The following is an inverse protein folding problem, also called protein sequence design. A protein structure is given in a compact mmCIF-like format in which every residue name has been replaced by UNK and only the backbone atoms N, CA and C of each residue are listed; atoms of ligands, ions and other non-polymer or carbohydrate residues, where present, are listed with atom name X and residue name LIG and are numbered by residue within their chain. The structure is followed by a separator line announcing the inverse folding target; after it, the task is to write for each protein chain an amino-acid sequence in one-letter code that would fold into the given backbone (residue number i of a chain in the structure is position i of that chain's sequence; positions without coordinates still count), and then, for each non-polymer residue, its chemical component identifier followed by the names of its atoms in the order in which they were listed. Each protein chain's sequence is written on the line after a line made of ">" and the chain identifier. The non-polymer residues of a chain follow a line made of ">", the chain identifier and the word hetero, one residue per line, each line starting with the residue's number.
data_IF_608441076684
#
_entry.id   IF_608441076684
#
_cell.length_a   1.000
_cell.length_b   1.000
_cell.length_c   1.000
_cell.angle_alpha   90.00
_cell.angle_beta   90.00
_cell.angle_gamma   90.00
#
_symmetry.space_group_name_H-M   'P 1'
#
loop_
_entity.id
_entity.type
_entity.pdbx_description
1 polymer ?
#
# COMPACT_ATOMS: atom_id res chain seq x y z
N UNK A 1 -28.19 -0.75 54.97
CA UNK A 1 -27.81 -2.22 55.29
C UNK A 1 -27.09 -2.52 55.20
N UNK A 2 -25.54 -2.01 56.06
CA UNK A 2 -25.36 -2.94 57.36
C UNK A 2 -25.01 -3.85 57.12
N UNK A 3 -23.56 -4.21 57.37
CA UNK A 3 -22.80 -4.10 58.61
C UNK A 3 -21.64 -4.42 58.13
N UNK A 4 -21.12 -4.11 58.91
CA UNK A 4 -19.31 -3.87 59.57
C UNK A 4 -19.06 -4.86 60.09
N UNK A 5 -17.77 -6.15 60.21
CA UNK A 5 -17.42 -6.43 61.24
C UNK A 5 -15.69 -6.25 61.03
N UNK A 6 -15.45 -6.02 62.56
CA UNK A 6 -13.87 -5.29 62.93
C UNK A 6 -13.73 -6.61 63.44
N UNK A 7 -12.50 -6.87 63.93
CA UNK A 7 -11.93 -7.38 65.07
C UNK A 7 -9.86 -7.69 64.71
N UNK A 8 -9.27 -6.98 65.54
CA UNK A 8 -8.81 -6.73 66.73
C UNK A 8 -7.76 -7.77 66.81
N UNK A 9 -6.32 -7.33 66.69
CA UNK A 9 -5.57 -7.27 67.52
C UNK A 9 -5.23 -8.87 68.42
N UNK A 10 -3.95 -9.69 68.39
CA UNK A 10 -3.18 -10.09 69.42
C UNK A 10 -1.46 -9.64 69.03
N UNK A 11 -0.47 -8.92 69.50
CA UNK A 11 0.62 -9.16 69.67
C UNK A 11 1.17 -10.28 70.43
N UNK A 12 2.31 -10.58 70.01
CA UNK A 12 3.57 -11.83 70.96
C UNK A 12 4.78 -11.66 70.21
N UNK A 13 5.72 -11.33 71.42
CA UNK A 13 6.99 -11.34 71.38
C UNK A 13 7.94 -12.18 71.54
N UNK A 14 8.74 -12.34 70.85
CA UNK A 14 10.25 -13.17 71.34
C UNK A 14 10.52 -14.17 70.70
N UNK A 15 11.70 -14.54 70.67
CA UNK A 15 12.73 -13.85 70.60
C UNK A 15 14.47 -13.89 69.83
N UNK A 16 15.40 -13.71 69.90
CA UNK A 16 16.77 -13.42 69.48
C UNK A 16 16.95 -14.83 69.11
N UNK A 17 17.69 -14.82 67.52
CA UNK A 17 18.78 -15.81 67.07
C UNK A 17 19.82 -15.00 66.56
N UNK A 18 21.01 -15.23 66.98
CA UNK A 18 22.06 -14.31 66.25
C UNK A 18 22.37 -15.32 65.41
N UNK A 19 22.68 -14.64 64.22
CA UNK A 19 23.21 -15.62 62.80
C UNK A 19 23.89 -14.23 61.92
N UNK A 20 25.05 -13.82 62.28
CA UNK A 20 26.13 -13.35 61.28
C UNK A 20 26.05 -14.14 60.26
N UNK A 21 25.81 -13.67 59.28
CA UNK A 21 26.19 -13.88 57.49
C UNK A 21 26.42 -12.78 56.55
N UNK A 22 27.58 -12.90 56.41
CA UNK A 22 28.62 -12.06 55.12
C UNK A 22 27.52 -10.87 54.67
N UNK A 23 27.47 -9.75 55.07
CA UNK A 23 27.94 -8.00 54.55
C UNK A 23 28.80 -7.74 54.07
N UNK A 24 29.78 -8.77 53.49
CA UNK A 24 31.04 -8.59 52.73
C UNK A 24 31.07 -8.30 51.37
N UNK A 25 30.14 -8.88 50.52
CA UNK A 25 29.79 -8.36 48.97
C UNK A 25 28.79 -7.39 48.46
N UNK A 26 28.50 -6.80 48.94
CA UNK A 26 27.78 -5.28 48.73
C UNK A 26 29.02 -4.21 48.56
N UNK A 27 29.94 -3.87 49.42
CA UNK A 27 30.75 -2.73 49.85
C UNK A 27 31.91 -3.03 48.72
N UNK A 28 31.74 -3.17 47.20
CA UNK A 28 32.75 -3.31 45.88
C UNK A 28 32.27 -2.69 44.89
N UNK A 29 31.15 -2.33 44.43
CA UNK A 29 30.44 -1.38 43.70
C UNK A 29 30.73 0.09 43.32
N UNK A 30 32.01 0.57 42.99
CA UNK A 30 32.60 1.51 43.06
C UNK A 30 31.02 2.67 42.44
N UNK A 31 30.84 4.07 43.41
CA UNK A 31 29.39 4.24 42.85
C UNK A 31 29.72 4.76 41.36
N UNK A 32 28.59 4.83 40.33
CA UNK A 32 29.03 5.36 39.32
C UNK A 32 28.65 7.00 39.54
N UNK A 33 29.57 7.86 39.58
CA UNK A 33 28.94 9.04 39.53
C UNK A 33 28.40 10.21 38.40
N UNK A 34 27.67 10.49 38.31
CA UNK A 34 26.97 11.82 37.76
C UNK A 34 28.12 12.98 38.08
N UNK A 35 29.03 13.35 36.93
CA UNK A 35 29.74 14.32 36.91
C UNK A 35 29.05 15.22 35.45
N UNK A 36 28.36 15.99 36.13
CA UNK A 36 27.33 17.07 35.11
C UNK A 36 26.88 16.43 33.49
N UNK A 37 25.99 15.92 33.79
CA UNK A 37 25.05 14.84 33.32
C UNK A 37 26.41 13.63 32.36
N UNK A 38 27.18 13.39 32.82
CA UNK A 38 27.76 12.24 32.45
C UNK A 38 28.03 11.11 33.01
N UNK A 39 28.03 9.88 33.16
CA UNK A 39 28.13 8.73 33.35
C UNK A 39 29.45 8.17 33.89
N UNK A 40 30.47 8.22 34.62
CA UNK A 40 31.65 7.87 34.73
C UNK A 40 31.69 6.31 34.97
N UNK A 41 32.11 5.18 34.67
CA UNK A 41 32.65 3.85 34.90
C UNK A 41 33.50 3.49 34.70
N UNK A 42 33.91 2.53 35.97
CA UNK A 42 35.33 1.82 35.79
C UNK A 42 35.34 0.51 35.22
N UNK A 43 36.15 0.04 34.66
CA UNK A 43 36.63 -1.10 33.79
C UNK A 43 35.59 -2.44 34.41
N UNK A 44 35.59 -2.70 35.41
CA UNK A 44 34.69 -3.67 36.14
C UNK A 44 33.14 -3.31 36.10
N UNK A 45 32.78 -2.08 35.88
CA UNK A 45 31.32 -1.66 35.92
C UNK A 45 31.18 -2.04 34.82
N UNK A 46 32.01 -1.63 33.83
CA UNK A 46 31.94 -1.77 32.07
C UNK A 46 31.55 -3.15 31.77
N UNK A 47 32.56 -4.17 32.13
CA UNK A 47 32.32 -5.33 32.12
C UNK A 47 30.89 -6.19 32.44
N UNK A 48 30.66 -5.33 33.50
CA UNK A 48 29.16 -6.48 34.27
C UNK A 48 27.94 -5.46 33.93
N UNK A 49 28.19 -4.91 32.66
CA UNK A 49 27.32 -4.02 32.17
C UNK A 49 26.97 -4.49 30.88
N UNK A 50 27.93 -5.20 30.16
CA UNK A 50 28.42 -5.78 28.93
C UNK A 50 28.26 -4.67 27.88
N UNK A 51 29.00 -3.68 28.46
CA UNK A 51 29.08 -2.87 27.48
C UNK A 51 29.79 -2.72 26.14
N UNK A 52 29.09 -3.23 25.01
CA UNK A 52 29.72 -2.45 23.58
C UNK A 52 30.29 -1.48 23.08
N UNK A 53 30.82 -0.85 22.78
CA UNK A 53 31.34 0.40 22.31
C UNK A 53 31.70 0.64 20.93
N UNK A 54 31.18 0.66 20.06
CA UNK A 54 31.58 1.26 18.27
C UNK A 54 31.35 2.56 17.39
N UNK A 55 32.17 2.65 16.90
CA UNK A 55 31.99 3.92 16.27
C UNK A 55 30.91 4.10 15.19
N UNK A 56 30.26 5.03 15.33
CA UNK A 56 29.19 5.46 14.45
C UNK A 56 29.66 5.72 12.86
N UNK A 57 29.57 4.06 11.97
CA UNK A 57 29.57 4.21 10.97
C UNK A 57 28.80 5.06 9.81
N UNK A 58 29.68 5.70 9.28
CA UNK A 58 29.07 6.08 7.73
C UNK A 58 28.84 5.37 6.74
N UNK A 59 27.31 5.25 6.37
CA UNK A 59 26.90 4.21 5.69
C UNK A 59 25.40 5.23 4.55
N UNK A 60 25.36 4.53 3.89
CA UNK A 60 23.59 4.96 2.79
C UNK A 60 22.42 4.04 3.39
N UNK A 61 21.72 4.78 3.96
CA UNK A 61 20.48 3.82 4.02
C UNK A 61 19.62 5.44 3.75
N UNK A 62 18.82 4.36 2.82
CA UNK A 62 17.15 5.20 2.61
C UNK A 62 16.24 5.30 3.56
N UNK A 63 15.75 6.07 3.60
CA UNK A 63 14.21 6.54 4.41
C UNK A 63 13.08 5.50 3.63
N UNK A 64 12.53 4.58 4.65
CA UNK A 64 11.19 4.15 4.04
C UNK A 64 10.64 4.16 5.21
N UNK A 65 9.09 4.00 4.26
CA UNK A 65 7.68 4.39 4.74
C UNK A 65 6.87 4.07 4.32
N UNK A 66 5.77 3.15 5.36
CA UNK A 66 4.68 2.25 4.62
C UNK A 66 3.31 3.15 4.49
N UNK A 67 3.05 2.89 3.71
CA UNK A 67 1.59 3.87 2.93
C UNK A 67 0.63 2.70 2.38
N UNK A 68 -0.59 3.13 2.50
CA UNK A 68 -1.50 2.07 2.47
C UNK A 68 -2.69 2.69 0.52
N UNK A 69 -2.57 1.82 0.07
CA UNK A 69 -3.28 1.72 -1.14
C UNK A 69 -4.05 1.04 -1.19
N UNK A 70 -5.34 1.17 -2.37
CA UNK A 70 -6.30 0.52 -2.71
C UNK A 70 -5.54 0.15 -4.29
N UNK A 71 -5.83 -1.50 -4.45
CA UNK A 71 -5.57 -1.93 -5.78
C UNK A 71 -7.03 -1.49 -6.87
N UNK A 72 -6.93 -0.99 -8.19
CA UNK A 72 -7.69 -0.42 -8.63
C UNK A 72 -7.53 -0.83 -9.95
N UNK A 73 -8.39 -1.46 -11.26
CA UNK A 73 -8.30 -1.66 -12.48
C UNK A 73 -7.44 -0.78 -13.00
N UNK A 74 -7.08 -1.15 -14.29
CA UNK A 74 -6.38 0.41 -15.33
C UNK A 74 -7.68 0.77 -15.73
N UNK A 75 -7.52 2.02 -16.24
CA UNK A 75 -8.81 2.43 -16.79
C UNK A 75 -9.44 2.25 -18.04
N UNK A 76 -10.37 1.44 -18.38
CA UNK A 76 -11.15 0.29 -19.50
C UNK A 76 -10.85 -0.48 -19.41
N UNK A 77 -10.16 -1.38 -18.04
CA UNK A 77 -10.16 -3.01 -17.65
C UNK A 77 -11.21 -3.18 -16.88
N UNK A 78 -12.15 -2.14 -16.01
CA UNK A 78 -13.42 -2.09 -15.60
C UNK A 78 -14.50 -1.97 -16.68
N UNK A 79 -15.30 -3.01 -16.66
CA UNK A 79 -16.47 -2.52 -17.87
C UNK A 79 -17.79 -2.54 -17.04
N UNK A 80 -18.36 -1.64 -17.37
CA UNK A 80 -19.89 -1.92 -16.90
C UNK A 80 -20.77 -2.35 -18.32
N UNK A 81 -21.44 -3.37 -17.48
CA UNK A 81 -22.85 -3.61 -18.45
C UNK A 81 -23.51 -3.02 -18.01
N UNK A 82 -24.96 -2.38 -18.74
CA UNK A 82 -26.18 -1.47 -18.58
C UNK A 82 -27.14 -2.25 -19.31
N UNK A 83 -27.96 -1.96 -18.14
CA UNK A 83 -29.21 -2.40 -19.42
C UNK A 83 -30.00 -1.23 -20.75
N UNK A 84 -29.81 -1.71 -21.80
CA UNK A 84 -29.99 -0.43 -22.73
C UNK A 84 -31.27 -0.06 -22.77
N UNK A 85 -32.21 -1.02 -22.42
CA UNK A 85 -34.22 -0.65 -22.34
C UNK A 85 -34.68 -0.98 -21.10
N UNK A 86 -35.56 -0.45 -21.01
CA UNK A 86 -36.67 -1.19 -19.70
C UNK A 86 -37.20 -2.03 -19.82
N UNK A 87 -37.12 -2.82 -18.65
CA UNK A 87 -37.69 -4.33 -19.12
C UNK A 87 -37.73 -5.25 -17.73
N UNK A 88 -37.54 -6.63 -18.18
CA UNK A 88 -37.59 -7.53 -16.65
C UNK A 88 -37.11 -8.43 -16.70
N UNK A 89 -36.09 -9.43 -15.85
CA UNK A 89 -34.91 -10.11 -16.02
C UNK A 89 -35.25 -11.34 -16.42
N UNK A 90 -35.21 -11.84 -16.86
CA UNK A 90 -35.80 -13.49 -17.53
C UNK A 90 -35.14 -14.33 -17.67
N UNK A 91 -34.43 -14.51 -17.20
CA UNK A 91 -32.65 -15.21 -16.78
C UNK A 91 -31.60 -14.98 -16.52
N UNK A 92 -30.63 -15.56 -15.61
CA UNK A 92 -29.23 -15.24 -15.09
C UNK A 92 -28.61 -16.31 -15.66
N UNK A 93 -27.79 -15.95 -16.17
CA UNK A 93 -26.52 -17.50 -16.91
C UNK A 93 -25.37 -17.61 -16.27
N UNK A 94 -25.13 -16.10 -15.55
CA UNK A 94 -23.66 -16.24 -15.00
C UNK A 94 -23.78 -16.09 -13.94
N UNK A 95 -22.69 -16.12 -12.69
CA UNK A 95 -22.36 -15.88 -11.53
C UNK A 95 -20.85 -15.12 -11.05
N UNK A 96 -21.13 -14.61 -10.11
CA UNK A 96 -19.70 -13.66 -9.87
C UNK A 96 -18.48 -14.66 -9.66
N UNK A 97 -18.00 -14.48 -9.89
CA UNK A 97 -16.75 -15.50 -10.55
C UNK A 97 -16.34 -15.84 -11.61
N UNK A 98 -17.39 -16.51 -12.49
CA UNK A 98 -17.16 -16.92 -13.78
C UNK A 98 -16.27 -16.03 -14.70
N UNK A 99 -15.82 -16.86 -15.23
CA UNK A 99 -15.02 -16.33 -16.69
C UNK A 99 -15.98 -16.05 -18.19
N UNK A 100 -15.84 -15.11 -18.67
CA UNK A 100 -16.64 -14.64 -19.83
C UNK A 100 -15.79 -14.11 -20.99
N UNK A 101 -16.29 -14.79 -22.24
CA UNK A 101 -16.02 -14.20 -23.66
C UNK A 101 -16.53 -12.70 -23.71
N UNK A 102 -16.20 -12.41 -24.42
CA UNK A 102 -17.06 -11.05 -25.25
C UNK A 102 -18.33 -11.56 -26.10
N UNK A 103 -19.09 -11.06 -25.78
CA UNK A 103 -20.85 -11.26 -26.22
C UNK A 103 -21.34 -12.47 -25.82
N UNK A 104 -20.07 -13.36 -24.17
CA UNK A 104 -21.34 -13.91 -24.41
C UNK A 104 -22.38 -13.56 -22.91
N UNK A 105 -23.16 -14.12 -22.89
CA UNK A 105 -24.47 -13.72 -22.44
C UNK A 105 -24.29 -14.37 -20.59
N UNK A 106 -24.76 -12.94 -19.79
CA UNK A 106 -24.92 -12.28 -18.62
C UNK A 106 -26.47 -12.87 -18.19
N UNK A 107 -27.25 -12.13 -18.90
CA UNK A 107 -28.70 -12.21 -18.14
C UNK A 107 -29.38 -11.93 -19.19
N UNK A 108 -30.49 -12.34 -19.56
CA UNK A 108 -32.09 -12.09 -20.45
C UNK A 108 -32.93 -11.23 -19.81
N UNK A 109 -33.68 -10.18 -20.92
CA UNK A 109 -34.38 -9.39 -20.48
C UNK A 109 -35.52 -9.31 -21.19
N UNK A 110 -36.70 -9.77 -21.05
CA UNK A 110 -37.98 -9.35 -21.41
C UNK A 110 -38.10 -7.63 -21.39
N UNK A 111 -37.88 -6.70 -22.56
CA UNK A 111 -38.21 -5.38 -22.71
C UNK A 111 -39.78 -4.66 -22.56
N UNK A 112 -39.87 -3.80 -21.52
CA UNK A 112 -41.50 -3.22 -21.75
C UNK A 112 -41.38 -2.53 -22.63
N UNK A 113 -41.67 -3.25 -24.13
CA UNK A 113 -41.83 -2.28 -24.68
C UNK A 113 -43.05 -2.72 -25.32
N UNK A 114 -44.10 -1.78 -26.04
CA UNK A 114 -45.30 -1.46 -26.53
C UNK A 114 -45.48 -2.00 -28.16
N UNK A 115 -45.52 -2.61 -29.05
CA UNK A 115 -46.07 -2.91 -30.73
C UNK A 115 -45.22 -2.37 -31.43
N UNK A 116 -45.86 -0.69 -30.91
CA UNK A 116 -45.56 0.11 -32.07
C UNK A 116 -43.72 0.60 -31.73
N UNK A 117 -43.50 0.11 -30.49
CA UNK A 117 -42.00 0.68 -30.36
C UNK A 117 -40.85 -0.49 -30.88
N UNK A 118 -42.02 -1.63 -30.37
CA UNK A 118 -40.83 -2.87 -31.34
C UNK A 118 -40.51 -2.59 -33.51
N UNK A 119 -41.92 -2.13 -33.39
CA UNK A 119 -41.49 -1.98 -34.96
C UNK A 119 -40.43 -0.79 -35.41
N UNK A 120 -40.58 0.29 -34.55
CA UNK A 120 -39.60 1.09 -34.66
C UNK A 120 -37.87 0.51 -34.39
N UNK A 121 -37.91 -0.22 -33.32
CA UNK A 121 -36.91 -0.92 -33.24
C UNK A 121 -36.08 -1.82 -34.53
N UNK A 122 -37.24 -2.53 -35.14
CA UNK A 122 -36.73 -2.96 -36.33
C UNK A 122 -36.27 -1.53 -37.39
N UNK A 123 -36.99 -0.86 -37.43
CA UNK A 123 -36.28 0.07 -38.47
C UNK A 123 -35.06 0.59 -37.96
N UNK A 124 -34.28 1.10 -37.05
CA UNK A 124 -33.33 0.89 -36.00
C UNK A 124 -32.07 0.07 -36.11
N UNK A 125 -32.48 -1.45 -36.53
CA UNK A 125 -31.44 -2.17 -36.81
C UNK A 125 -30.62 -2.01 -38.28
N UNK A 126 -30.84 -1.40 -38.95
CA UNK A 126 -30.42 -1.22 -40.21
C UNK A 126 -28.97 -0.10 -39.88
N UNK A 127 -29.80 0.78 -39.47
CA UNK A 127 -28.80 1.66 -39.56
C UNK A 127 -27.54 1.44 -38.31
N UNK A 128 -27.76 0.73 -37.19
CA UNK A 128 -26.90 0.02 -36.86
C UNK A 128 -26.00 -0.67 -37.25
N UNK A 129 -26.98 -1.70 -38.41
CA UNK A 129 -26.13 -2.89 -39.03
C UNK A 129 -24.65 -1.78 -39.94
N UNK A 130 -25.44 -1.09 -40.66
CA UNK A 130 -24.35 0.04 -41.13
C UNK A 130 -23.65 1.02 -40.73
N UNK A 131 -23.61 1.46 -39.41
CA UNK A 131 -22.64 1.71 -37.95
C UNK A 131 -21.48 0.52 -37.95
N UNK A 132 -21.98 -0.66 -37.76
CA UNK A 132 -20.85 -1.97 -37.14
C UNK A 132 -19.89 -2.40 -38.49
N UNK A 133 -20.96 -2.07 -39.89
CA UNK A 133 -19.83 -2.10 -40.85
C UNK A 133 -19.22 -1.11 -41.06
N UNK A 134 -19.55 -0.24 -41.05
CA UNK A 134 -18.59 1.22 -41.11
C UNK A 134 -17.38 0.88 -39.96
N UNK A 135 -17.48 0.62 -39.07
CA UNK A 135 -16.98 0.69 -37.78
C UNK A 135 -15.56 -0.13 -38.09
N UNK A 136 -16.11 -1.66 -38.52
CA UNK A 136 -15.33 -2.51 -39.06
C UNK A 136 -14.14 -2.12 -39.87
N UNK A 137 -14.68 -1.57 -41.53
CA UNK A 137 -13.89 -0.98 -42.23
C UNK A 137 -12.92 0.25 -42.05
N UNK A 138 -13.17 0.88 -41.02
CA UNK A 138 -12.54 1.81 -40.26
C UNK A 138 -11.13 1.25 -39.13
N UNK A 139 -12.10 0.32 -38.50
CA UNK A 139 -10.51 -0.53 -37.97
C UNK A 139 -9.58 -1.43 -39.09
N UNK A 140 -10.18 -1.89 -39.94
CA UNK A 140 -8.92 -2.05 -41.25
C UNK A 140 -8.21 -1.41 -41.23
N UNK A 141 -9.42 -0.43 -42.27
CA UNK A 141 -7.93 0.84 -42.37
C UNK A 141 -6.71 1.46 -41.02
N UNK A 142 -6.94 1.42 -40.14
CA UNK A 142 -6.11 1.85 -39.13
C UNK A 142 -5.24 0.66 -38.87
N UNK A 143 -5.93 -0.64 -38.85
CA UNK A 143 -4.68 -1.61 -38.57
C UNK A 143 -3.81 -1.51 -39.53
N UNK A 144 -3.69 -1.44 -41.06
CA UNK A 144 -3.57 -1.37 -42.10
C UNK A 144 -2.18 -0.25 -41.65
N UNK A 145 -2.72 0.90 -41.62
CA UNK A 145 -1.96 2.12 -40.96
C UNK A 145 -0.85 2.20 -39.84
N UNK A 146 -1.26 1.26 -38.97
CA UNK A 146 -0.61 0.74 -37.89
C UNK A 146 0.67 0.13 -38.43
N UNK A 147 0.24 -1.20 -39.06
CA UNK A 147 1.11 -1.95 -39.61
C UNK A 147 1.97 -1.78 -40.24
N UNK A 148 1.80 -0.53 -41.33
CA UNK A 148 2.77 0.42 -42.17
C UNK A 148 3.64 1.22 -40.84
N UNK A 149 3.43 1.73 -40.25
CA UNK A 149 3.93 2.69 -39.21
C UNK A 149 4.65 1.96 -38.51
N UNK A 150 4.63 0.79 -37.93
CA UNK A 150 5.41 0.12 -37.24
C UNK A 150 7.14 -0.69 -37.88
N UNK A 151 6.70 -0.61 -39.24
CA UNK A 151 7.67 -1.14 -40.12
C UNK A 151 8.31 -0.01 -40.68
N UNK A 152 8.07 1.30 -40.69
CA UNK A 152 8.78 2.42 -40.91
C UNK A 152 8.75 2.63 -39.77
N UNK A 153 9.05 2.54 -38.81
CA UNK A 153 9.52 2.89 -37.72
C UNK A 153 10.52 1.86 -37.25
N UNK A 154 10.99 0.37 -37.34
CA UNK A 154 11.87 -0.33 -37.96
C UNK A 154 12.80 0.48 -38.47
N UNK A 155 12.63 0.63 -39.46
CA UNK A 155 13.87 1.13 -40.21
C UNK A 155 13.78 2.39 -40.08
N UNK A 156 13.51 3.23 -38.93
CA UNK A 156 13.78 4.61 -38.17
C UNK A 156 13.33 5.90 -39.16
N UNK A 157 12.34 5.28 -39.77
CA UNK A 157 11.96 6.83 -40.70
C UNK A 157 10.79 7.52 -40.23
N UNK A 158 10.03 6.58 -39.29
CA UNK A 158 8.85 7.44 -38.48
C UNK A 158 9.35 7.55 -36.97
N UNK A 159 8.82 8.56 -36.34
CA UNK A 159 8.93 8.88 -35.24
C UNK A 159 8.16 7.55 -33.96
N UNK A 160 8.56 7.25 -32.54
CA UNK A 160 7.90 6.60 -31.99
C UNK A 160 7.04 7.23 -31.25
N UNK A 161 6.46 8.41 -31.68
CA UNK A 161 5.23 9.27 -31.18
C UNK A 161 4.33 8.82 -32.41
N UNK A 162 4.85 9.13 -33.37
CA UNK A 162 3.91 8.63 -34.45
C UNK A 162 2.97 7.22 -34.70
N UNK A 163 3.94 6.31 -33.98
CA UNK A 163 4.11 5.06 -34.12
C UNK A 163 2.48 4.67 -33.10
N UNK A 164 3.03 5.78 -31.80
CA UNK A 164 2.47 5.47 -30.85
C UNK A 164 0.55 6.03 -31.04
N UNK A 165 0.35 7.27 -31.89
CA UNK A 165 -0.01 7.76 -32.22
C UNK A 165 -0.96 6.69 -33.08
N UNK A 166 -0.89 6.18 -34.43
CA UNK A 166 -1.39 4.62 -35.08
C UNK A 166 -1.63 4.13 -33.96
N UNK A 167 -1.10 3.38 -33.39
CA UNK A 167 -1.81 1.89 -32.73
C UNK A 167 -3.00 2.46 -31.25
N UNK A 168 -2.78 4.08 -30.61
CA UNK A 168 -3.85 4.91 -30.32
C UNK A 168 -5.28 4.23 -31.06
N UNK A 169 -5.21 5.27 -32.57
CA UNK A 169 -6.19 5.03 -33.21
C UNK A 169 -6.75 3.55 -33.53
N UNK A 170 -5.99 2.69 -33.33
CA UNK A 170 -6.72 1.22 -33.59
C UNK A 170 -7.14 0.94 -32.80
N UNK A 171 -6.61 1.27 -31.36
CA UNK A 171 -7.31 1.09 -30.02
C UNK A 171 -8.79 2.05 -30.19
N UNK A 172 -8.94 2.95 -30.99
CA UNK A 172 -10.32 3.33 -30.35
C UNK A 172 -11.17 3.13 -31.60
N UNK A 173 -10.82 2.57 -33.07
CA UNK A 173 -11.33 1.66 -33.71
C UNK A 173 -12.01 0.67 -33.55
N UNK A 174 -11.16 0.16 -32.43
CA UNK A 174 -11.58 -1.40 -31.92
C UNK A 174 -12.81 -1.12 -31.08
N UNK A 175 -12.76 -0.01 -29.79
CA UNK A 175 -13.49 0.22 -29.48
C UNK A 175 -14.69 0.52 -29.72
N UNK A 176 -14.78 1.56 -30.49
CA UNK A 176 -16.17 1.50 -31.64
C UNK A 176 -16.75 0.56 -32.09
N UNK A 177 -16.34 -0.24 -32.90
CA UNK A 177 -16.53 -1.73 -33.33
C UNK A 177 -17.84 -2.35 -32.56
N UNK A 178 -16.93 -3.04 -31.45
CA UNK A 178 -17.36 -3.26 -29.82
C UNK A 178 -18.35 -2.60 -29.11
N UNK A 179 -18.53 -1.49 -29.58
CA UNK A 179 -19.89 -0.92 -29.32
C UNK A 179 -20.70 -0.86 -30.35
N UNK A 180 -20.69 -0.85 -31.12
CA UNK A 180 -21.84 -0.92 -32.56
C UNK A 180 -22.32 -2.64 -32.32
N UNK A 181 -21.03 -3.60 -31.98
CA UNK A 181 -21.75 -5.10 -31.95
C UNK A 181 -22.72 -4.95 -30.76
N UNK A 182 -22.16 -4.69 -29.64
CA UNK A 182 -22.78 -4.76 -28.82
C UNK A 182 -24.66 -3.73 -28.56
N UNK A 183 -24.64 -3.30 -29.60
CA UNK A 183 -25.70 -2.17 -30.27
C UNK A 183 -26.85 -3.19 -30.95
N UNK A 184 -25.72 -3.96 -31.63
CA UNK A 184 -27.03 -4.75 -32.80
C UNK A 184 -27.17 -6.25 -32.13
N UNK A 185 -26.79 -6.61 -30.66
CA UNK A 185 -27.33 -7.71 -29.70
C UNK A 185 -27.88 -7.15 -29.69
N UNK A 186 -28.07 -5.70 -28.30
CA UNK A 186 -29.35 -5.43 -27.79
C UNK A 186 -30.37 -5.35 -28.75
N UNK A 187 -30.56 -4.26 -30.07
CA UNK A 187 -31.72 -4.49 -30.74
C UNK A 187 -32.49 -5.67 -31.16
N UNK A 188 -31.40 -7.02 -31.56
CA UNK A 188 -31.70 -8.33 -32.34
C UNK A 188 -32.57 -8.86 -31.09
N UNK A 189 -32.27 -8.68 -29.36
CA UNK A 189 -33.24 -9.26 -28.79
C UNK A 189 -34.53 -8.58 -28.36
N UNK A 190 -34.63 -7.12 -28.42
CA UNK A 190 -35.90 -6.51 -28.33
C UNK A 190 -36.46 -6.75 -29.30
N UNK A 191 -36.51 -6.56 -30.38
CA UNK A 191 -37.32 -6.96 -31.49
C UNK A 191 -37.94 -8.85 -31.41
N UNK A 192 -36.98 -9.60 -30.71
CA UNK A 192 -37.59 -11.13 -30.34
C UNK A 192 -38.36 -10.96 -29.38
N UNK A 193 -38.64 -9.56 -28.83
CA UNK A 193 -39.52 -9.73 -27.51
C UNK A 193 -38.41 -10.31 -25.90
N UNK A 194 -37.30 -10.61 -26.21
CA UNK A 194 -36.28 -10.89 -25.05
C UNK A 194 -34.92 -10.56 -25.82
N UNK A 195 -34.29 -10.10 -25.08
CA UNK A 195 -33.10 -9.20 -25.12
C UNK A 195 -31.77 -10.03 -24.33
N UNK A 196 -30.89 -10.31 -24.93
CA UNK A 196 -29.32 -10.66 -23.89
C UNK A 196 -28.71 -9.51 -23.52
N UNK A 197 -28.63 -9.97 -22.51
CA UNK A 197 -26.99 -8.67 -21.72
C UNK A 197 -26.08 -9.64 -21.84
N UNK A 198 -25.35 -9.08 -22.69
CA UNK A 198 -23.54 -9.66 -23.10
C UNK A 198 -22.15 -9.18 -22.63
N UNK A 199 -21.72 -9.93 -22.62
CA UNK A 199 -19.97 -9.35 -21.95
C UNK A 199 -19.20 -8.55 -23.03
N UNK A 200 -19.41 -7.26 -22.49
CA UNK A 200 -18.76 -6.25 -23.62
C UNK A 200 -17.13 -6.78 -24.13
N UNK A 201 -16.60 -7.61 -23.13
CA UNK A 201 -15.28 -8.20 -23.40
C UNK A 201 -15.18 -9.63 -22.48
N UNK A 202 -14.06 -9.99 -23.35
CA UNK A 202 -13.41 -11.46 -21.96
C UNK A 202 -12.98 -10.97 -20.69
N UNK A 203 -13.24 -11.18 -19.86
CA UNK A 203 -12.56 -11.26 -18.11
C UNK A 203 -13.40 -11.86 -17.50
N UNK A 204 -13.27 -11.90 -16.36
CA UNK A 204 -14.26 -12.09 -14.93
C UNK A 204 -15.07 -11.17 -14.57
N UNK A 205 -16.59 -11.88 -14.39
CA UNK A 205 -17.57 -11.15 -13.64
C UNK A 205 -17.64 -11.10 -12.32
N UNK A 206 -17.43 -9.62 -11.83
CA UNK A 206 -16.41 -8.91 -10.75
C UNK A 206 -17.93 -8.65 -9.56
N UNK A 207 -18.82 -8.11 -10.55
CA UNK A 207 -20.25 -7.93 -9.61
C UNK A 207 -21.26 -8.03 -10.67
N UNK A 208 -22.60 -8.65 -9.85
CA UNK A 208 -23.88 -8.79 -10.84
C UNK A 208 -24.97 -8.32 -9.97
N UNK A 209 -25.44 -7.25 -10.51
CA UNK A 209 -26.49 -6.54 -9.29
C UNK A 209 -28.06 -6.67 -9.98
N UNK A 210 -28.32 -7.85 -10.43
CA UNK A 210 -29.30 -7.96 -10.52
C UNK A 210 -30.20 -9.99 -10.12
N UNK A 211 -31.47 -9.72 -10.03
CA UNK A 211 -32.16 -10.71 -10.08
C UNK A 211 -33.33 -11.45 -10.35
N UNK A 212 -33.29 -12.66 -10.90
CA UNK A 212 -34.23 -13.10 -11.74
C UNK A 212 -35.69 -12.59 -11.19
N UNK A 213 -36.77 -12.02 -12.73
CA UNK A 213 -37.70 -11.43 -12.28
C UNK A 213 -37.92 -10.13 -11.86
N UNK A 214 -36.85 -9.29 -11.96
CA UNK A 214 -36.34 -7.66 -11.11
C UNK A 214 -36.80 -6.92 -12.26
N UNK A 215 -37.47 -5.89 -12.00
CA UNK A 215 -37.67 -5.03 -13.23
C UNK A 215 -36.07 -3.90 -13.24
N UNK A 216 -35.74 -3.63 -14.34
CA UNK A 216 -34.86 -2.61 -14.85
C UNK A 216 -35.27 -1.71 -15.53
N UNK A 217 -34.65 -0.55 -14.97
CA UNK A 217 -34.89 0.59 -15.84
C UNK A 217 -33.64 0.72 -17.24
N UNK A 218 -33.71 1.56 -18.21
CA UNK A 218 -32.36 1.99 -19.15
C UNK A 218 -31.54 2.69 -18.73
N UNK A 219 -30.18 2.02 -18.86
CA UNK A 219 -29.13 2.43 -18.10
C UNK A 219 -28.67 1.86 -17.02
N UNK A 220 -29.41 1.04 -16.17
CA UNK A 220 -29.25 0.73 -14.86
C UNK A 220 -28.25 -0.41 -15.09
N UNK A 221 -26.90 -0.05 -14.27
CA UNK A 221 -25.81 -0.99 -14.40
C UNK A 221 -25.84 -2.07 -13.63
N UNK A 222 -25.97 -3.64 -14.43
CA UNK A 222 -26.59 -4.84 -14.14
C UNK A 222 -25.09 -5.86 -13.59
N UNK A 223 -23.99 -5.77 -14.46
CA UNK A 223 -23.07 -6.47 -13.78
C UNK A 223 -21.77 -5.50 -14.04
N UNK A 224 -20.41 -6.06 -13.72
CA UNK A 224 -19.12 -5.27 -13.77
C UNK A 224 -17.93 -6.36 -14.09
N UNK A 225 -17.34 -6.80 -15.64
CA UNK A 225 -16.40 -7.45 -15.92
C UNK A 225 -14.91 -6.93 -16.05
N UNK A 226 -14.78 -7.55 -15.45
CA UNK A 226 -13.07 -7.39 -15.00
C UNK A 226 -12.31 -7.71 -15.80
N UNK A 227 -11.32 -7.23 -16.77
CA UNK A 227 -10.04 -7.82 -17.77
C UNK A 227 -8.94 -8.39 -17.10
N UNK A 228 -8.61 -9.15 -17.72
CA UNK A 228 -7.63 -9.49 -17.46
C UNK A 228 -6.11 -8.38 -18.05
N UNK A 229 -4.91 -8.53 -16.98
CA UNK A 229 -4.15 -7.54 -17.26
C UNK A 229 -3.60 -6.68 -15.39
N UNK A 230 -2.46 -6.02 -15.82
CA UNK A 230 -1.64 -5.53 -14.31
C UNK A 230 -2.55 -4.68 -13.75
N UNK A 231 -2.79 -4.70 -12.05
CA UNK A 231 -3.54 -3.92 -11.49
C UNK A 231 -2.60 -2.45 -10.98
N UNK A 232 -3.15 -1.73 -10.88
CA UNK A 232 -2.83 -0.70 -10.31
C UNK A 232 -3.09 -0.45 -8.91
N UNK A 233 -1.97 0.27 -7.98
CA UNK A 233 -2.45 0.85 -6.92
C UNK A 233 -2.82 2.19 -6.75
N UNK A 234 -3.74 2.92 -6.66
CA UNK A 234 -4.19 4.08 -5.54
C UNK A 234 -3.38 4.34 -4.38
N UNK A 235 -2.56 4.76 -4.14
CA UNK A 235 -1.52 5.12 -3.32
C UNK A 235 -1.35 6.46 -2.48
N UNK A 236 -1.95 6.24 -1.63
CA UNK A 236 -2.46 7.29 -0.37
C UNK A 236 -1.32 8.06 0.39
N UNK A 237 -0.56 9.18 -0.05
CA UNK A 237 0.86 9.76 -0.40
C UNK A 237 0.42 10.93 0.93
N UNK A 238 1.11 11.01 1.78
CA UNK A 238 0.98 12.33 2.92
C UNK A 238 2.00 13.81 1.99
N UNK A 239 1.31 14.76 2.35
CA UNK A 239 2.03 15.64 1.48
C UNK A 239 3.24 16.31 1.79
N UNK A 240 3.69 15.96 2.88
CA UNK A 240 5.32 15.67 4.07
C UNK A 240 6.27 14.82 4.10
N UNK A 241 5.97 13.35 3.16
CA UNK A 241 6.26 12.49 2.60
C UNK A 241 7.18 13.08 1.91
N UNK A 242 8.94 12.45 1.92
CA UNK A 242 9.70 12.68 1.10
C UNK A 242 9.50 12.25 -0.15
N UNK A 243 9.73 12.27 -1.52
CA UNK A 243 10.18 11.45 -2.43
C UNK A 243 10.69 10.32 -2.38
N UNK A 244 9.97 9.60 -3.04
CA UNK A 244 10.32 7.60 -2.98
C UNK A 244 11.00 7.88 -4.24
N UNK A 245 12.32 7.39 -4.43
CA UNK A 245 13.05 6.30 -5.34
C UNK A 245 12.66 5.49 -5.84
N UNK A 246 11.86 4.31 -5.09
CA UNK A 246 11.29 3.05 -5.36
C UNK A 246 10.00 2.53 -4.63
N UNK A 247 9.30 2.06 -4.88
CA UNK A 247 8.00 1.15 -4.58
C UNK A 247 7.98 -0.41 -4.24
N UNK A 248 7.49 -0.70 -3.34
CA UNK A 248 7.14 -2.29 -2.91
C UNK A 248 5.88 -2.04 -2.45
N UNK A 249 5.24 -3.29 -3.26
CA UNK A 249 3.40 -3.39 -2.96
C UNK A 249 3.57 -5.20 -1.69
N UNK A 250 3.14 -4.85 -0.82
CA UNK A 250 2.98 -6.16 -0.01
C UNK A 250 1.91 -7.04 -0.68
N UNK A 251 2.31 -8.48 -1.36
CA UNK A 251 0.95 -8.97 -1.87
C UNK A 251 1.71 -10.63 -1.13
N UNK A 252 0.35 -10.92 -0.61
CA UNK A 252 0.61 -11.96 0.99
C UNK A 252 1.81 -11.97 1.84
N UNK A 253 3.00 -12.44 1.45
CA UNK A 253 3.96 -12.25 2.79
C UNK A 253 4.73 -11.72 1.39
N UNK A 254 4.99 -11.55 0.28
CA UNK A 254 5.95 -10.93 -0.32
C UNK A 254 5.99 -9.61 -0.56
N UNK A 255 7.12 -8.60 -1.03
CA UNK A 255 7.37 -7.63 -1.23
C UNK A 255 7.50 -7.63 -2.33
N UNK A 256 6.80 -7.06 -3.40
CA UNK A 256 6.93 -7.12 -5.17
C UNK A 256 7.13 -5.55 -5.30
N UNK A 257 7.80 -5.25 -6.23
CA UNK A 257 8.45 -3.70 -7.02
C UNK A 257 6.94 -3.31 -7.37
N UNK A 258 6.58 -2.44 -7.46
CA UNK A 258 5.68 -1.72 -7.98
C UNK A 258 6.03 -0.28 -9.03
N UNK A 259 6.05 0.17 -9.81
CA UNK A 259 6.42 0.99 -10.84
C UNK A 259 5.19 2.05 -10.90
N UNK A 260 6.10 3.59 -10.49
CA UNK A 260 5.02 4.99 -10.43
C UNK A 260 4.74 5.45 -11.89
N UNK A 261 3.79 5.02 -11.80
CA UNK A 261 2.68 5.58 -13.09
C UNK A 261 2.66 7.22 -13.51
N UNK A 262 1.89 7.51 -12.48
CA UNK A 262 1.32 9.00 -12.43
C UNK A 262 1.58 9.33 -10.45
N UNK A 263 2.29 10.52 -10.76
CA UNK A 263 2.13 11.41 -9.01
C UNK A 263 1.26 12.51 -9.32
N UNK A 264 0.17 12.30 -8.57
CA UNK A 264 -0.69 13.40 -8.45
C UNK A 264 0.01 14.85 -7.99
N UNK A 265 -0.49 15.69 -8.76
CA UNK A 265 0.06 17.72 -8.70
C UNK A 265 -1.15 18.01 -7.29
N UNK A 266 -2.47 17.45 -6.97
CA UNK A 266 -3.03 18.00 -5.96
C UNK A 266 -3.42 17.07 -5.40
N UNK A 267 -4.11 17.58 -4.03
CA UNK A 267 -4.50 16.63 -2.53
C UNK A 267 -5.91 16.74 -2.93
N UNK A 268 -6.05 15.12 -2.66
CA UNK A 268 -7.34 14.35 -2.27
C UNK A 268 -8.35 15.61 -1.37
N UNK A 269 -9.89 14.91 -0.92
CA UNK A 269 -10.43 15.24 -0.43
C UNK A 269 -10.01 14.84 1.11
N UNK A 270 -9.35 13.78 1.22
CA UNK A 270 -9.05 12.82 2.24
C UNK A 270 -7.77 13.50 2.64
N UNK A 271 -6.79 14.86 1.88
CA UNK A 271 -5.69 15.63 2.18
C UNK A 271 -4.62 14.83 1.94
N UNK A 272 -4.84 13.75 0.93
CA UNK A 272 -3.53 13.35 0.65
C UNK A 272 -3.34 13.45 -0.54
N UNK A 273 -2.17 13.24 -1.62
CA UNK A 273 -1.58 12.60 -2.28
C UNK A 273 -2.29 11.77 -3.39
N UNK A 274 -2.23 11.65 -4.41
CA UNK A 274 -2.53 10.09 -5.11
C UNK A 274 -1.50 9.53 -5.67
N UNK A 275 -1.20 9.28 -5.68
CA UNK A 275 0.15 8.61 -6.50
C UNK A 275 -0.69 6.95 -7.03
N UNK A 276 -0.28 6.69 -8.33
CA UNK A 276 -0.62 5.34 -9.17
C UNK A 276 0.36 4.60 -9.51
N UNK A 277 0.97 3.46 -8.89
CA UNK A 277 1.32 2.34 -8.73
C UNK A 277 1.13 1.41 -9.73
N UNK A 278 2.07 0.75 -10.42
CA UNK A 278 1.03 -0.23 -11.67
C UNK A 278 2.27 -1.74 -10.92
N UNK A 279 1.50 -2.73 -10.67
CA UNK A 279 2.26 -3.71 -10.74
C UNK A 279 2.46 -4.63 -11.79
N UNK A 280 3.34 -5.64 -11.79
CA UNK A 280 3.69 -6.78 -13.01
C UNK A 280 1.95 -7.17 -13.16
N UNK A 281 2.68 -8.03 -14.05
CA UNK A 281 1.25 -8.69 -14.96
C UNK A 281 1.00 -9.74 -13.85
N UNK A 282 1.99 -10.26 -13.37
CA UNK A 282 2.47 -11.70 -12.69
C UNK A 282 1.60 -11.74 -11.23
N UNK A 283 0.91 -10.50 -10.62
CA UNK A 283 0.71 -9.66 -9.58
C UNK A 283 -0.56 -9.53 -9.61
N UNK A 284 -1.51 -10.38 -9.39
CA UNK A 284 -2.79 -10.06 -9.42
C UNK A 284 -3.92 -9.81 -8.59
N UNK A 285 -3.63 -8.94 -7.77
CA UNK A 285 -4.58 -8.62 -6.38
C UNK A 285 -6.26 -8.25 -6.22
N UNK A 286 -6.52 -8.77 -5.68
CA UNK A 286 -8.17 -8.63 -5.75
C UNK A 286 -8.40 -7.01 -5.77
N UNK A 287 -9.09 -6.25 -6.86
CA UNK A 287 -9.16 -5.39 -7.40
C UNK A 287 -10.27 -4.65 -5.81
N UNK A 288 -9.73 -3.46 -5.41
CA UNK A 288 -10.91 -3.23 -4.02
C UNK A 288 -9.79 -3.71 -2.53
N UNK A 289 -8.59 -4.16 -2.99
CA UNK A 289 -8.17 -4.79 -1.65
C UNK A 289 -7.42 -3.56 -1.50
N UNK A 290 -6.85 -3.24 0.17
CA UNK A 290 -5.83 -2.50 0.75
C UNK A 290 -4.61 -2.77 0.94
N UNK A 291 -3.61 -2.98 0.44
CA UNK A 291 -2.18 -3.46 0.63
C UNK A 291 -0.91 -2.47 1.13
N UNK A 292 0.04 -2.92 1.52
CA UNK A 292 0.39 -1.90 2.55
C UNK A 292 2.01 -1.67 0.95
N UNK A 293 2.27 -0.30 0.87
CA UNK A 293 3.55 -0.20 0.07
C UNK A 293 4.42 0.61 0.77
N UNK A 294 5.91 -0.19 0.42
CA UNK A 294 6.95 0.31 0.83
C UNK A 294 7.02 1.53 -0.19
N UNK A 295 7.46 2.62 0.83
CA UNK A 295 8.25 4.09 0.31
C UNK A 295 9.64 3.94 0.30
N UNK A 296 10.80 3.74 -0.25
CA UNK A 296 11.86 3.95 -0.01
C UNK A 296 12.68 5.23 -0.68
N UNK A 297 13.25 6.20 -0.02
CA UNK A 297 13.67 7.69 -0.78
C UNK A 297 14.86 6.67 -1.12
N UNK A 298 16.00 7.84 -2.37
CA UNK A 298 16.88 7.47 -2.27
C UNK A 298 17.97 7.22 -1.26
N UNK A 299 19.08 6.30 -0.90
CA UNK A 299 19.79 5.89 -0.34
C UNK A 299 20.55 6.91 0.36
N UNK A 300 20.76 7.60 0.98
CA UNK A 300 21.24 8.98 1.68
C UNK A 300 22.57 8.59 2.68
N UNK A 301 23.14 9.45 2.73
CA UNK A 301 24.65 9.06 3.55
C UNK A 301 24.43 9.77 5.00
N UNK A 302 25.22 9.16 5.71
CA UNK A 302 24.94 9.40 7.08
C UNK A 302 25.44 8.79 8.37
N UNK A 303 25.74 9.13 9.51
CA UNK A 303 26.15 8.17 10.51
C UNK A 303 25.43 7.05 10.87
N UNK A 304 25.27 5.74 10.81
CA UNK A 304 24.53 4.36 11.22
C UNK A 304 25.30 3.88 12.14
N UNK A 305 23.63 3.75 13.15
CA UNK A 305 24.11 2.77 14.44
C UNK A 305 23.18 1.54 14.43
N UNK A 306 23.55 0.39 15.10
CA UNK A 306 22.65 -0.41 15.18
C UNK A 306 21.39 -0.25 15.95
N UNK A 307 19.75 -0.72 15.53
CA UNK A 307 18.66 0.10 16.55
C UNK A 307 18.98 -0.25 18.06
N UNK A 308 20.03 -1.51 18.35
CA UNK A 308 20.04 -1.48 20.03
C UNK A 308 20.65 -0.29 20.64
N UNK A 309 21.48 0.20 19.68
CA UNK A 309 22.01 2.05 20.61
C UNK A 309 21.11 2.91 20.93
N UNK A 310 19.62 2.94 20.03
CA UNK A 310 18.88 3.79 20.11
C UNK A 310 17.85 3.49 21.58
N UNK A 311 17.96 4.06 22.55
CA UNK A 311 16.61 4.24 23.51
C UNK A 311 15.72 5.41 23.20
N UNK A 312 14.29 5.06 23.53
CA UNK A 312 13.14 5.93 23.25
C UNK A 312 13.37 6.69 25.02
N UNK A 313 13.41 8.44 24.91
CA UNK A 313 12.69 9.29 26.18
C UNK A 313 11.78 10.13 25.86
N UNK A 314 11.69 11.16 27.12
CA UNK A 314 10.43 11.46 26.67
C UNK A 314 10.61 12.29 25.87
N UNK A 315 12.36 12.87 25.79
CA UNK A 315 12.56 14.17 24.66
C UNK A 315 12.64 13.57 23.27
N UNK A 316 12.80 12.49 23.00
CA UNK A 316 12.82 11.75 21.80
C UNK A 316 13.92 10.41 21.79
N UNK A 317 14.58 9.98 20.63
CA UNK A 317 15.53 9.45 20.36
C UNK A 317 17.19 9.70 21.18
N UNK A 318 17.56 8.84 22.10
CA UNK A 318 18.75 9.23 22.63
C UNK A 318 19.75 7.70 22.17
N UNK A 319 21.08 8.22 22.49
CA UNK A 319 22.21 7.52 22.00
C UNK A 319 23.25 7.83 23.80
N UNK A 320 23.86 6.83 23.90
CA UNK A 320 24.99 7.04 24.63
C UNK A 320 26.60 7.06 24.07
N UNK A 321 27.34 8.35 24.08
CA UNK A 321 28.20 8.25 23.47
C UNK A 321 29.63 8.21 24.32
N UNK A 322 30.46 7.72 24.07
CA UNK A 322 31.61 7.57 25.02
C UNK A 322 32.94 8.56 24.35
N UNK A 323 32.42 10.20 25.29
CA UNK A 323 33.35 10.81 24.89
C UNK A 323 34.55 11.17 25.72
N UNK A 324 35.14 10.25 26.50
CA UNK A 324 35.70 9.69 26.88
C UNK A 324 36.00 8.61 27.39
N UNK A 325 37.25 7.52 27.37
CA UNK A 325 37.13 6.37 28.13
C UNK A 325 36.84 6.08 28.92
N UNK A 326 35.48 5.68 29.47
CA UNK A 326 34.93 4.87 30.84
C UNK A 326 33.78 6.03 30.94
N UNK A 327 33.70 7.37 30.19
CA UNK A 327 32.51 8.47 30.52
C UNK A 327 31.65 8.27 29.01
N UNK A 328 30.28 8.08 29.26
CA UNK A 328 29.39 8.25 28.78
C UNK A 328 28.15 9.19 28.86
N UNK A 329 28.15 10.21 27.76
CA UNK A 329 27.25 11.16 28.10
C UNK A 329 25.66 10.70 27.02
N UNK A 330 24.84 10.63 27.51
CA UNK A 330 23.58 10.87 26.89
C UNK A 330 23.14 12.01 25.76
N UNK A 331 23.12 11.57 24.70
CA UNK A 331 23.07 13.05 23.43
C UNK A 331 21.51 12.35 22.97
N UNK A 332 20.68 13.10 22.72
CA UNK A 332 19.49 13.21 21.95
C UNK A 332 19.88 13.53 20.03
N UNK A 333 19.60 12.33 19.69
CA UNK A 333 19.61 12.41 18.67
C UNK A 333 18.43 12.32 17.41
N UNK A 334 18.21 13.07 16.38
CA UNK A 334 16.79 12.63 15.40
C UNK A 334 17.54 11.62 14.35
N UNK A 335 16.16 10.54 14.72
CA UNK A 335 16.71 9.50 13.28
C UNK A 335 16.24 9.84 12.24
N UNK A 336 16.56 9.39 11.34
CA UNK A 336 15.99 10.05 9.56
C UNK A 336 15.63 8.77 8.81
N UNK A 337 16.30 7.74 9.00
CA UNK A 337 15.83 6.28 8.84
C UNK A 337 15.85 5.12 9.45
N UNK A 338 15.41 4.05 9.53
CA UNK A 338 15.38 2.60 9.82
C UNK A 338 15.21 1.51 9.60
N UNK A 339 16.06 0.70 8.92
CA UNK A 339 16.06 -0.55 8.29
C UNK A 339 17.17 -1.74 8.65
N UNK A 340 16.16 -3.44 8.84
CA UNK A 340 17.80 -3.75 8.71
C UNK A 340 18.13 -3.98 10.10
N UNK A 341 16.88 -3.04 11.11
CA UNK A 341 18.42 -3.02 12.79
C UNK A 341 19.00 -2.03 12.97
N UNK A 342 19.39 -1.23 11.56
CA UNK A 342 20.04 -0.44 11.75
C UNK A 342 19.29 1.33 11.82
N UNK A 343 20.33 2.05 11.88
CA UNK A 343 19.31 3.57 12.22
C UNK A 343 20.32 4.28 11.45
N UNK A 344 19.99 5.18 10.62
CA UNK A 344 20.76 6.80 10.60
C UNK A 344 20.28 7.83 10.99
N UNK A 345 21.05 8.66 11.37
CA UNK A 345 20.73 9.76 12.31
C UNK A 345 21.00 10.74 11.56
N UNK A 346 20.28 11.47 11.56
CA UNK A 346 19.74 13.20 11.14
C UNK A 346 20.74 14.21 11.69
N UNK A 347 20.63 14.28 13.01
CA UNK A 347 21.38 14.98 13.98
C UNK A 347 21.62 14.65 15.19
N UNK A 348 22.42 15.07 16.09
CA UNK A 348 22.80 14.89 17.14
C UNK A 348 24.01 13.62 17.63
N UNK A 349 24.55 12.84 16.39
CA UNK A 349 25.74 12.35 15.92
C UNK A 349 26.52 12.72 15.31
N UNK A 350 27.92 12.75 14.69
CA UNK A 350 28.51 12.68 14.18
C UNK A 350 28.91 11.11 13.14
N UNK A 351 29.60 10.96 12.55
CA UNK A 351 30.57 9.62 12.28
C UNK A 351 31.56 9.81 13.03
N UNK A 352 32.08 8.68 13.03
CA UNK A 352 33.24 8.25 13.66
C UNK A 352 32.72 8.32 15.92
N UNK A 353 31.79 8.90 16.00
CA UNK A 353 31.65 9.32 17.96
C UNK A 353 31.23 7.76 18.10
N UNK A 354 32.26 7.58 19.36
CA UNK A 354 31.91 6.07 19.88
C UNK A 354 30.58 6.06 20.49
N UNK A 355 29.81 5.14 20.04
CA UNK A 355 28.37 4.62 20.36
C UNK A 355 28.50 3.64 21.60
N UNK A 356 27.38 3.83 22.30
CA UNK A 356 27.40 2.01 23.06
C UNK A 356 26.14 1.62 22.14
N UNK A 357 26.32 0.78 21.77
CA UNK A 357 25.66 -0.24 20.82
C UNK A 357 25.19 -1.37 21.05
N UNK A 358 25.65 -1.31 22.33
CA UNK A 358 25.31 -3.21 23.21
C UNK A 358 25.02 -2.46 25.14
N UNK A 359 24.40 -3.01 25.76
CA UNK A 359 24.05 -2.54 27.29
C UNK A 359 23.96 -1.20 27.34
N UNK A 360 23.57 -0.27 26.57
CA UNK A 360 22.72 1.06 26.70
C UNK A 360 21.76 0.95 27.66
N UNK A 361 20.56 0.19 27.41
CA UNK A 361 19.35 -0.08 28.24
C UNK A 361 19.90 0.18 30.25
N UNK A 362 20.97 -0.46 29.78
CA UNK A 362 21.60 -1.45 31.39
C UNK A 362 22.52 0.09 31.50
N UNK A 363 22.61 0.38 31.43
CA UNK A 363 23.62 1.92 31.20
C UNK A 363 22.59 3.49 31.56
N UNK A 364 21.39 3.15 31.23
CA UNK A 364 20.35 4.46 31.54
C UNK A 364 20.19 3.92 32.61
N UNK A 365 20.13 2.50 33.06
CA UNK A 365 19.44 2.13 34.66
C UNK A 365 20.30 2.88 35.41
N UNK A 366 21.45 2.36 35.58
CA UNK A 366 22.89 3.05 36.29
C UNK A 366 22.89 4.45 36.78
N UNK A 367 22.28 5.35 35.20
CA UNK A 367 22.32 6.86 35.18
C UNK A 367 21.21 7.41 36.19
N UNK A 368 20.03 6.41 35.93
CA UNK A 368 18.53 6.99 37.31
C UNK A 368 19.13 6.55 38.70
N UNK A 369 19.60 5.29 38.42
CA UNK A 369 20.01 5.33 40.13
C UNK A 369 20.49 6.17 40.69
N UNK A 370 22.06 6.34 39.90
CA UNK A 370 23.13 7.66 40.49
C UNK A 370 22.22 9.10 40.81
N UNK A 371 21.45 9.52 39.81
CA UNK A 371 20.42 9.94 40.06
C UNK A 371 19.69 10.63 41.01
N UNK A 372 18.97 9.55 41.57
CA UNK A 372 18.24 9.17 42.90
C UNK A 372 19.15 8.92 44.05
N UNK A 373 20.40 8.56 44.13
CA UNK A 373 21.30 8.41 45.04
C UNK A 373 21.38 9.86 45.87
N UNK A 374 21.94 10.84 44.42
CA UNK A 374 22.26 11.92 45.29
C UNK A 374 21.19 13.39 45.39
N UNK A 375 20.21 13.06 45.12
CA UNK A 375 18.66 13.18 45.44
C UNK A 375 18.83 13.34 47.14
N UNK A 376 19.36 12.36 47.56
CA UNK A 376 19.04 11.64 49.21
C UNK A 376 20.25 12.60 50.41
N UNK A 377 21.25 13.21 49.43
CA UNK A 377 22.23 14.00 50.19
C UNK A 377 21.94 15.61 50.16
#
# INVERSE_FOLDING_TARGET
>A
MTAQITVLVVIAAMCAGCGSRDRDDDERRAPSRMQSGAIVLDERSRAALDLVVAPAAEAYLPEVRIRYGKVVARPGDELLVASPVAGRVTRVERAIGDRVAAGAEIARISPSLGAAERASLGVQSADITAQATQAQEDLKLREAEAARARELARDAIVSQAKLQEAEAAVATARARLQAAHQGLAAQAGAVAGSMPLVAPAEGTLVALEVALGEGLDAGRPIARVLRAGPRRIDLAVHAADPAAGSYEAQIDDAWLPARLIARAIAVGDDGNRHDVLELDDSAQPIVGAILAVRLATAPARGPVVPESALLISAGGDVVYVEAQPGRFEARTVRVAARLGGRARIAAGLKSGDRVVVRGAAALRGEALRSSLGDAED
#
